data_IF_637295519122
#
_entry.id   IF_637295519122
#
_cell.length_a   1.000
_cell.length_b   1.000
_cell.length_c   1.000
_cell.angle_alpha   90.00
_cell.angle_beta   90.00
_cell.angle_gamma   90.00
#
_symmetry.space_group_name_H-M   'P 1'
#
loop_
_entity.id
_entity.type
_entity.pdbx_description
1 polymer ?
#
# COMPACT_ATOMS: atom_id res chain seq x y z
N UNK A 1 23.00 20.93 -1.69
CA UNK A 1 22.24 20.09 -2.21
C UNK A 1 22.97 18.37 -1.51
N UNK A 2 24.25 18.45 -1.08
CA UNK A 2 24.36 17.04 -0.67
C UNK A 2 23.96 16.87 0.52
N UNK A 3 23.58 17.83 1.37
CA UNK A 3 23.26 17.20 2.70
C UNK A 3 21.79 17.01 2.88
N UNK A 4 20.75 17.67 2.31
CA UNK A 4 19.26 16.86 1.62
C UNK A 4 19.42 15.30 0.91
N UNK A 5 20.55 15.31 0.49
CA UNK A 5 20.63 13.66 0.07
C UNK A 5 20.82 12.90 0.81
N UNK A 6 21.56 12.74 1.54
CA UNK A 6 22.31 11.96 3.36
C UNK A 6 21.81 11.90 4.09
N UNK A 7 20.78 13.28 4.24
CA UNK A 7 19.86 12.64 5.51
C UNK A 7 18.57 12.02 5.22
N UNK A 8 18.14 12.08 3.97
CA UNK A 8 17.67 11.21 3.19
C UNK A 8 17.61 9.70 2.76
N UNK A 9 18.92 9.68 2.60
CA UNK A 9 19.47 8.05 2.65
C UNK A 9 19.71 7.79 3.71
N UNK A 10 20.11 8.15 4.96
CA UNK A 10 19.98 8.27 6.33
C UNK A 10 18.85 7.66 7.00
N UNK A 11 17.59 8.31 6.79
CA UNK A 11 16.27 8.36 7.16
C UNK A 11 16.03 6.17 6.40
N UNK A 12 16.27 6.72 5.32
CA UNK A 12 15.95 5.14 4.59
C UNK A 12 16.52 4.06 5.11
N UNK A 13 17.68 4.14 5.16
CA UNK A 13 19.12 2.91 6.43
C UNK A 13 18.39 3.07 7.59
N UNK A 14 17.61 3.97 8.63
CA UNK A 14 17.19 3.32 9.63
C UNK A 14 15.87 2.89 9.38
N UNK A 15 15.23 3.57 8.46
CA UNK A 15 13.57 2.55 8.16
C UNK A 15 14.55 1.37 7.89
N UNK A 16 15.44 0.69 7.06
CA UNK A 16 16.17 -0.55 6.90
C UNK A 16 16.22 -1.24 8.14
N UNK A 17 16.89 -0.75 9.19
CA UNK A 17 17.23 -0.78 10.32
C UNK A 17 16.40 -1.34 11.02
N UNK A 18 14.96 -0.55 11.47
CA UNK A 18 14.50 -0.68 12.35
C UNK A 18 13.12 -1.76 11.55
N UNK A 19 13.27 -1.98 10.31
CA UNK A 19 12.28 -2.88 9.74
C UNK A 19 12.83 -3.40 8.43
N UNK A 20 13.81 -4.29 7.57
CA UNK A 20 13.72 -4.22 6.27
C UNK A 20 12.74 -4.36 5.36
N UNK A 21 11.97 -4.76 5.98
CA UNK A 21 10.46 -5.45 4.71
C UNK A 21 9.91 -3.88 5.06
N UNK A 22 10.02 -2.91 5.79
CA UNK A 22 8.89 -1.50 5.38
C UNK A 22 10.21 -1.11 4.79
N UNK A 23 11.10 -1.12 4.48
CA UNK A 23 12.53 -0.37 3.85
C UNK A 23 11.91 -0.63 2.33
N UNK A 24 12.07 -2.47 1.72
CA UNK A 24 11.30 -2.82 0.91
C UNK A 24 10.54 -2.10 0.43
N UNK A 25 9.52 -1.78 0.48
CA UNK A 25 8.53 -0.69 -0.10
C UNK A 25 9.31 0.15 -0.53
N UNK A 26 9.51 0.94 -0.16
CA UNK A 26 10.34 2.20 -0.61
C UNK A 26 11.87 1.92 -1.44
N UNK A 27 11.85 0.76 -1.39
CA UNK A 27 12.94 0.40 -2.42
C UNK A 27 13.40 0.70 -4.00
N UNK A 28 12.14 0.73 -4.76
CA UNK A 28 11.56 0.91 -5.74
C UNK A 28 10.52 1.98 -6.31
N UNK A 29 10.76 2.90 -6.94
CA UNK A 29 9.64 3.52 -7.26
C UNK A 29 8.51 2.84 -7.82
N UNK A 30 8.34 2.08 -8.30
CA UNK A 30 7.29 1.35 -8.87
C UNK A 30 6.59 0.81 -7.62
N UNK A 31 7.57 0.20 -6.19
CA UNK A 31 6.62 -0.06 -4.75
C UNK A 31 6.04 0.93 -4.44
N UNK A 32 6.62 2.29 -4.42
CA UNK A 32 6.74 3.51 -3.77
C UNK A 32 4.99 4.03 -4.00
N UNK A 33 5.28 4.20 -5.06
CA UNK A 33 3.53 4.80 -6.21
C UNK A 33 2.69 3.42 -6.21
N UNK A 34 3.09 2.02 -5.74
CA UNK A 34 1.82 1.32 -5.33
C UNK A 34 1.62 1.51 -3.62
N UNK A 35 2.35 1.78 -2.84
CA UNK A 35 2.10 2.07 -1.63
C UNK A 35 0.71 3.40 -1.56
N UNK A 36 1.30 4.41 -2.27
CA UNK A 36 0.58 5.93 -2.49
C UNK A 36 -0.80 5.66 -2.58
N UNK A 37 -1.14 4.71 -3.95
CA UNK A 37 -2.17 4.23 -4.38
C UNK A 37 -3.36 3.58 -3.54
N UNK A 38 -2.48 2.65 -2.51
CA UNK A 38 -3.25 1.90 -1.73
C UNK A 38 -3.68 3.27 -0.52
N UNK A 39 -2.37 3.90 0.21
CA UNK A 39 -2.88 4.95 0.96
C UNK A 39 -3.93 5.85 0.44
N UNK A 40 -4.23 6.45 -0.83
CA UNK A 40 -5.04 7.09 -1.11
C UNK A 40 -6.14 6.86 -1.62
N UNK A 41 -6.46 5.51 -1.59
CA UNK A 41 -7.67 4.75 -1.87
C UNK A 41 -8.00 4.50 0.07
N UNK A 42 -7.21 4.53 0.81
CA UNK A 42 -7.83 4.21 2.36
C UNK A 42 -8.31 5.83 2.60
N UNK A 43 -7.28 6.68 2.61
CA UNK A 43 -8.12 8.02 3.33
C UNK A 43 -9.34 8.50 2.66
N UNK A 44 -9.26 8.03 1.10
CA UNK A 44 -10.28 8.60 -0.24
C UNK A 44 -11.90 7.80 0.65
N UNK A 45 -11.76 7.10 1.76
CA UNK A 45 -12.93 6.31 1.86
C UNK A 45 -13.79 7.01 2.46
N UNK A 46 -15.12 7.55 2.22
CA UNK A 46 -16.08 7.65 3.06
C UNK A 46 -16.69 6.54 4.15
N UNK A 47 -16.72 6.89 5.16
CA UNK A 47 -17.31 5.71 6.06
C UNK A 47 -19.05 4.99 5.96
N UNK A 48 -19.45 6.35 5.15
CA UNK A 48 -20.79 6.28 5.21
C UNK A 48 -21.08 5.03 3.76
N UNK A 49 -20.09 5.24 2.95
CA UNK A 49 -20.16 4.63 1.58
C UNK A 49 -19.25 3.25 1.68
N UNK A 50 -19.65 2.05 1.88
CA UNK A 50 -19.21 0.94 1.65
C UNK A 50 -18.00 0.67 0.01
N UNK A 51 -18.47 0.91 -0.54
CA UNK A 51 -18.10 1.04 -1.93
C UNK A 51 -16.37 1.76 -2.10
N UNK A 52 -16.41 2.94 -1.01
CA UNK A 52 -15.25 3.59 -0.87
C UNK A 52 -14.54 2.99 -0.39
N UNK A 53 -14.49 1.89 0.29
CA UNK A 53 -13.69 1.11 1.05
C UNK A 53 -12.09 0.71 0.27
N UNK A 54 -10.90 0.57 0.31
CA UNK A 54 -10.03 0.02 0.06
C UNK A 54 -10.20 -2.03 -0.13
N UNK A 55 -10.16 -1.89 -1.54
CA UNK A 55 -10.25 -3.72 -1.92
C UNK A 55 -9.39 -3.69 -2.65
N UNK A 56 -8.91 -5.33 -3.20
CA UNK A 56 -7.78 -5.82 -4.19
C UNK A 56 -8.13 -5.02 -5.24
N UNK A 57 -9.65 -5.48 -5.79
CA UNK A 57 -10.52 -4.97 -7.38
C UNK A 57 -10.19 -3.52 -7.24
N UNK A 58 -10.35 -2.71 -6.29
CA UNK A 58 -10.47 -1.03 -6.56
C UNK A 58 -9.04 -0.41 -6.59
N UNK A 59 -7.88 -1.27 -5.71
CA UNK A 59 -6.65 -1.01 -5.99
C UNK A 59 -6.16 -1.71 -7.39
N UNK A 60 -6.09 -2.37 -8.14
CA UNK A 60 -5.86 -2.89 -9.39
C UNK A 60 -6.35 -2.33 -10.18
N UNK A 61 -7.87 -1.47 -10.44
CA UNK A 61 -8.29 -0.98 -11.00
C UNK A 61 -7.36 0.42 -11.00
N UNK A 62 -7.01 1.14 -10.00
CA UNK A 62 -6.35 2.30 -9.97
C UNK A 62 -4.92 2.33 -10.99
N UNK A 63 -4.41 1.22 -10.05
CA UNK A 63 -2.75 0.79 -11.01
C UNK A 63 -2.92 0.54 -12.33
N UNK A 64 -3.94 0.07 -12.87
CA UNK A 64 -3.85 -0.37 -14.19
C UNK A 64 -4.03 0.80 -14.72
N UNK A 65 -5.22 1.97 -14.45
CA UNK A 65 -5.09 3.27 -14.88
C UNK A 65 -4.77 4.47 -14.99
N UNK A 66 -3.45 3.99 -14.08
CA UNK A 66 -2.66 4.95 -13.86
C UNK A 66 -1.17 4.14 -15.05
N UNK A 67 -1.10 3.13 -15.21
CA UNK A 67 0.25 2.10 -16.13
C UNK A 67 1.04 2.19 -14.76
N UNK A 68 0.84 2.22 -13.38
CA UNK A 68 1.71 2.09 -12.64
C UNK A 68 2.66 0.27 -12.19
N UNK A 69 2.05 -0.50 -12.26
CA UNK A 69 2.27 -1.84 -12.34
C UNK A 69 1.85 -2.90 -13.15
N UNK A 70 1.43 -4.39 -13.30
CA UNK A 70 1.23 -5.44 -13.99
C UNK A 70 0.28 -5.72 -12.88
N UNK A 71 -1.26 -5.92 -13.71
CA UNK A 71 -2.07 -6.94 -12.36
C UNK A 71 -1.02 -8.24 -11.49
N UNK A 72 -0.53 -8.97 -12.02
CA UNK A 72 0.06 -9.79 -10.98
C UNK A 72 1.75 -9.31 -10.10
N UNK A 73 1.95 -8.50 -10.66
CA UNK A 73 2.62 -6.99 -9.62
C UNK A 73 2.12 -6.87 -8.44
N UNK A 74 0.95 -6.22 -8.51
CA UNK A 74 -0.27 -5.48 -8.06
C UNK A 74 -0.67 -6.36 -6.82
N UNK A 75 -1.14 -7.04 -7.20
CA UNK A 75 -1.47 -9.04 -6.61
C UNK A 75 -0.27 -9.51 -5.78
N UNK A 76 1.03 -9.65 -6.29
CA UNK A 76 1.77 -9.98 -5.44
C UNK A 76 2.14 -8.94 -4.47
N UNK A 77 2.10 -7.28 -4.53
CA UNK A 77 2.32 -6.38 -3.55
C UNK A 77 1.09 -6.02 -2.46
N UNK A 78 0.29 -6.77 -2.56
CA UNK A 78 -0.70 -6.37 -1.52
C UNK A 78 -0.33 -7.37 -0.98
N UNK A 79 -0.77 -8.71 -1.81
CA UNK A 79 -0.37 -10.19 -0.82
C UNK A 79 0.95 -9.81 0.49
N UNK A 80 2.11 -9.38 -0.26
CA UNK A 80 3.19 -9.60 0.59
C UNK A 80 2.96 -8.32 1.64
N UNK A 81 2.12 -6.75 1.99
CA UNK A 81 1.85 -6.19 2.68
C UNK A 81 0.53 -7.18 3.90
N UNK A 82 -0.30 -7.57 3.18
CA UNK A 82 -1.01 -8.42 3.95
C UNK A 82 -0.09 -9.69 5.04
N UNK A 83 0.76 -10.15 4.06
CA UNK A 83 1.84 -11.29 4.76
C UNK A 83 2.74 -10.41 6.15
N UNK A 84 2.88 -9.31 5.85
CA UNK A 84 3.73 -8.71 6.90
C UNK A 84 2.83 -7.83 7.41
N UNK A 85 1.57 -7.58 7.52
CA UNK A 85 0.97 -7.08 8.61
C UNK A 85 0.82 -5.85 8.28
N UNK A 86 1.21 -4.96 7.20
CA UNK A 86 1.55 -3.56 6.87
C UNK A 86 -0.09 -3.22 6.59
N UNK A 87 -0.63 -4.44 6.32
CA UNK A 87 -2.37 -4.42 5.76
C UNK A 87 -2.98 -5.58 6.50
N UNK A 88 -4.19 -5.03 6.81
CA UNK A 88 -4.88 -6.04 7.33
C UNK A 88 -6.66 -6.21 6.58
N UNK A 89 -7.22 -7.17 6.30
CA UNK A 89 -8.71 -7.25 6.21
C UNK A 89 -9.31 -6.95 7.51
N UNK A 90 -10.33 -5.97 6.86
CA UNK A 90 -11.95 -5.56 8.31
C UNK A 90 -12.00 -6.59 8.67
N UNK A 91 -12.93 -6.90 9.63
CA UNK A 91 -13.79 -7.71 10.23
C UNK A 91 -15.04 -7.55 9.60
N UNK A 92 -15.52 -8.29 8.76
CA UNK A 92 -16.28 -8.40 7.76
C UNK A 92 -17.81 -7.79 8.47
N UNK A 93 -18.74 -6.75 8.35
CA UNK A 93 -19.74 -6.54 8.11
C UNK A 93 -20.70 -6.90 7.06
N UNK A 94 -21.61 -7.88 6.66
CA UNK A 94 -22.80 -8.31 5.84
C UNK A 94 -21.90 -8.24 4.21
N UNK A 95 -21.28 -7.58 3.73
CA UNK A 95 -20.79 -7.51 2.45
C UNK A 95 -19.40 -8.10 2.00
N UNK A 96 -19.44 -9.82 2.29
CA UNK A 96 -18.26 -10.30 2.58
C UNK A 96 -17.32 -10.71 1.66
N UNK A 97 -18.34 -10.38 0.34
CA UNK A 97 -17.34 -10.35 -1.49
C UNK A 97 -16.25 -9.47 -1.66
N UNK A 98 -16.61 -8.74 -1.19
CA UNK A 98 -15.35 -7.21 -1.17
C UNK A 98 -14.10 -7.62 -0.73
N UNK A 99 -13.92 -8.45 0.26
CA UNK A 99 -12.90 -8.53 1.37
C UNK A 99 -11.70 -7.04 1.50
N UNK A 100 -13.17 -6.01 2.42
CA UNK A 100 -12.45 -4.13 2.55
C UNK A 100 -10.87 -4.70 3.54
N UNK A 101 -9.70 -3.55 3.13
CA UNK A 101 -8.57 -3.95 3.95
C UNK A 101 -8.25 -2.64 3.92
N UNK A 102 -7.33 -2.48 5.23
CA UNK A 102 -6.67 -1.34 5.48
C UNK A 102 -5.34 -1.29 5.82
N UNK A 103 -4.61 -0.40 6.04
CA UNK A 103 -3.04 -0.08 6.76
C UNK A 103 -3.35 -0.58 8.13
N UNK A 104 -2.25 -0.87 8.55
CA UNK A 104 -2.03 -1.16 10.28
C UNK A 104 -1.60 -0.68 11.12
N UNK A 105 -1.11 0.84 10.26
CA UNK A 105 -0.49 2.18 11.22
C UNK A 105 -0.84 3.26 11.11
#
# INVERSE_FOLDING_TARGET
MHRGVQEQSRALIQIYETSPRLAAIFATQQRWLMGHVGLALHFRRNPNDHHTALTLARFLKVIRQNSVASRNTAEAFIKEMLHYNIAEYLPTSEDARAHPMQPTA
#
